data_IF_404057209386
#
_entry.id   IF_404057209386
#
_cell.length_a   1.000
_cell.length_b   1.000
_cell.length_c   1.000
_cell.angle_alpha   90.00
_cell.angle_beta   90.00
_cell.angle_gamma   90.00
#
_symmetry.space_group_name_H-M   'P 1'
#
loop_
_entity.id
_entity.type
_entity.pdbx_description
1 polymer ?
#
# COMPACT_ATOMS: atom_id res chain seq x y z
N UNK A 1 3.04 -8.65 0.95
CA UNK A 1 3.70 -7.90 0.28
C UNK A 1 4.85 -8.03 -0.41
N UNK A 2 5.64 -7.50 -1.18
CA UNK A 2 6.72 -7.72 -1.83
C UNK A 2 7.54 -6.82 -0.63
N UNK A 3 8.55 -7.33 0.06
CA UNK A 3 9.62 -6.90 0.87
C UNK A 3 10.07 -5.28 0.32
N UNK A 4 10.37 -5.26 -0.72
CA UNK A 4 10.67 -3.82 -1.28
C UNK A 4 9.62 -2.64 -0.63
N UNK A 5 8.32 -2.78 -0.56
CA UNK A 5 7.55 -1.49 0.26
C UNK A 5 7.15 -1.76 1.18
N UNK A 6 8.16 -2.83 2.47
CA UNK A 6 8.06 -3.18 3.89
C UNK A 6 8.63 -1.34 4.31
N UNK A 7 7.69 -0.66 5.29
CA UNK A 7 7.76 0.59 5.62
C UNK A 7 7.92 1.67 5.01
N UNK A 8 7.28 1.27 3.93
CA UNK A 8 6.79 3.10 2.97
C UNK A 8 5.00 3.29 2.95
N UNK A 9 4.92 4.33 3.62
CA UNK A 9 3.79 4.93 4.04
C UNK A 9 3.24 5.61 2.12
N UNK A 10 2.07 5.30 2.01
CA UNK A 10 1.07 5.26 1.33
C UNK A 10 -0.18 5.90 1.59
N UNK A 11 -1.34 6.32 0.32
CA UNK A 11 -2.64 6.76 0.64
C UNK A 11 -3.79 5.50 0.31
N UNK A 12 -4.77 5.23 1.11
CA UNK A 12 -5.59 4.07 0.64
C UNK A 12 -6.82 5.06 -0.56
N UNK A 13 -6.46 4.65 -1.76
CA UNK A 13 -7.07 4.69 -2.78
C UNK A 13 -8.33 3.69 -3.26
N UNK A 14 -8.33 2.78 -2.79
CA UNK A 14 -9.93 2.25 -2.30
C UNK A 14 -9.95 0.66 -1.64
N UNK A 15 -10.83 0.00 -2.31
CA UNK A 15 -11.00 -1.67 -1.38
C UNK A 15 -11.30 -2.47 -2.41
N UNK A 16 -10.24 -3.67 -2.30
CA UNK A 16 -10.62 -4.73 -3.37
C UNK A 16 -10.86 -6.05 -2.51
N UNK A 17 -12.31 -5.97 -2.34
CA UNK A 17 -12.31 -7.24 -1.27
C UNK A 17 -12.17 -7.14 0.46
N UNK A 18 -11.35 -7.63 0.84
CA UNK A 18 -10.66 -7.66 1.87
C UNK A 18 -9.48 -6.76 2.04
N UNK A 19 -8.99 -6.64 0.59
CA UNK A 19 -7.37 -5.79 1.08
C UNK A 19 -7.93 -4.12 0.77
N UNK A 20 -6.98 -3.55 0.64
CA UNK A 20 -6.72 -2.24 0.26
C UNK A 20 -5.49 -1.51 -0.95
N UNK A 21 -6.22 -0.73 -1.94
CA UNK A 21 -5.49 -0.31 -2.81
C UNK A 21 -4.70 0.92 -1.90
N UNK A 22 -3.34 0.98 -2.12
CA UNK A 22 -2.54 1.20 -1.38
C UNK A 22 -2.00 2.05 -2.16
N UNK A 23 -1.88 3.66 -2.47
CA UNK A 23 -0.78 4.24 -3.75
C UNK A 23 0.15 4.83 -2.55
N UNK A 24 1.45 4.30 -3.25
CA UNK A 24 2.97 4.54 -2.76
C UNK A 24 3.49 4.78 -4.14
N UNK A 25 4.78 6.41 -3.79
CA UNK A 25 5.37 6.68 -4.72
C UNK A 25 6.89 5.48 -4.13
N UNK A 26 7.29 4.94 -5.37
CA UNK A 26 9.30 4.06 -5.48
C UNK A 26 10.02 4.93 -6.28
N UNK A 27 10.56 6.12 -5.89
CA UNK A 27 11.55 6.92 -6.51
C UNK A 27 10.43 8.30 -7.13
N UNK A 28 10.24 7.97 -8.52
CA UNK A 28 9.73 9.09 -9.41
C UNK A 28 8.53 8.35 -9.91
N UNK A 29 8.22 6.89 -9.33
CA UNK A 29 6.70 6.74 -10.27
C UNK A 29 5.97 6.25 -9.16
N UNK A 30 4.87 6.28 -9.18
CA UNK A 30 3.59 6.21 -8.98
C UNK A 30 3.42 4.62 -8.87
N UNK A 31 3.44 3.74 -8.02
CA UNK A 31 2.79 2.41 -7.60
C UNK A 31 1.10 1.90 -6.91
N UNK A 32 0.11 1.31 -7.36
CA UNK A 32 -0.53 0.85 -6.60
C UNK A 32 -0.41 -0.27 -5.79
N UNK A 33 -0.27 -0.72 -4.88
CA UNK A 33 -0.42 -1.93 -4.15
C UNK A 33 -1.54 -2.62 -3.48
N UNK A 34 -2.17 -3.39 -3.15
CA UNK A 34 -2.78 -4.56 -3.09
C UNK A 34 -2.17 -4.70 -1.86
N UNK A 35 -2.59 -4.47 -0.07
CA UNK A 35 -2.11 -5.02 1.10
C UNK A 35 -3.47 -5.14 1.91
N UNK A 36 -3.12 -6.02 2.51
CA UNK A 36 -4.23 -6.71 3.72
C UNK A 36 -4.29 -5.78 4.56
N UNK A 37 -5.27 -5.33 5.62
CA UNK A 37 -5.15 -4.75 6.60
C UNK A 37 -4.23 -5.02 7.88
N UNK A 38 -3.55 -6.50 7.84
CA UNK A 38 -2.90 -7.33 8.67
C UNK A 38 -1.44 -6.05 8.86
N UNK A 39 -1.59 -6.03 7.34
CA UNK A 39 0.13 -5.64 6.89
C UNK A 39 0.26 -3.36 7.00
N UNK A 40 -0.45 -3.11 7.24
CA UNK A 40 -1.20 -1.92 7.78
C UNK A 40 -1.07 -1.24 9.00
N UNK A 41 -0.62 -0.22 9.10
CA UNK A 41 -0.76 0.45 10.62
C UNK A 41 -1.47 2.19 9.90
N UNK A 42 -2.65 2.55 10.68
CA UNK A 42 -3.04 3.78 10.47
C UNK A 42 -1.81 4.34 11.61
N UNK A 43 -1.42 5.86 11.59
CA UNK A 43 -0.99 6.74 11.84
C UNK A 43 -1.55 8.65 11.93
#
# INVERSE_FOLDING_TARGET
PHPRYQGRSGIVVGKRGRAYLVQIKDGSIVKTLISRPEHLRAF
#
